data_IF_077112905189
#
_entry.id   IF_077112905189
#
_cell.length_a   1.000
_cell.length_b   1.000
_cell.length_c   1.000
_cell.angle_alpha   90.00
_cell.angle_beta   90.00
_cell.angle_gamma   90.00
#
_symmetry.space_group_name_H-M   'P 1'
#
loop_
_entity.id
_entity.type
_entity.pdbx_description
1 polymer ?
#
# COMPACT_ATOMS: atom_id res chain seq x y z
N UNK A 1 -13.89 0.13 -18.98
CA UNK A 1 -14.34 -0.68 -18.08
C UNK A 1 -13.14 -1.35 -17.37
N UNK A 2 -12.96 -2.06 -17.09
CA UNK A 2 -11.90 -2.68 -16.12
C UNK A 2 -10.79 -1.49 -16.32
N UNK A 3 -10.50 -0.98 -17.64
CA UNK A 3 -9.50 -0.24 -17.03
C UNK A 3 -9.31 0.83 -16.44
N UNK A 4 -10.07 1.54 -16.40
CA UNK A 4 -10.18 2.69 -15.50
C UNK A 4 -10.28 2.08 -14.28
N UNK A 5 -10.94 1.41 -13.96
CA UNK A 5 -10.88 0.82 -12.47
C UNK A 5 -9.73 0.34 -11.93
N UNK A 6 -9.20 -0.61 -12.96
CA UNK A 6 -7.71 -0.59 -12.14
C UNK A 6 -6.79 0.61 -12.19
N UNK A 7 -6.56 1.58 -13.32
CA UNK A 7 -6.32 2.95 -13.06
C UNK A 7 -6.45 3.17 -11.96
N UNK A 8 -7.43 3.38 -11.01
CA UNK A 8 -7.43 4.24 -9.64
C UNK A 8 -7.68 3.25 -8.77
N UNK A 9 -7.41 1.72 -8.90
CA UNK A 9 -6.89 1.30 -8.01
C UNK A 9 -5.32 1.20 -8.00
N UNK A 10 -4.76 1.90 -8.74
CA UNK A 10 -3.39 1.32 -9.02
C UNK A 10 -2.66 2.01 -8.12
N UNK A 11 -2.72 3.28 -7.42
CA UNK A 11 -2.16 3.64 -6.19
C UNK A 11 -2.44 2.96 -4.75
N UNK A 12 -3.57 3.29 -4.42
CA UNK A 12 -4.47 2.94 -3.32
C UNK A 12 -4.17 1.42 -2.94
N UNK A 13 -4.78 0.86 -4.61
CA UNK A 13 -4.74 -0.80 -4.30
C UNK A 13 -3.52 -1.37 -4.25
N UNK A 14 -2.43 -0.88 -4.94
CA UNK A 14 -1.34 -1.56 -4.82
C UNK A 14 -0.61 -1.18 -3.83
N UNK A 15 -1.08 -0.24 -3.23
CA UNK A 15 -0.68 0.06 -1.28
C UNK A 15 -0.53 -1.18 -0.37
N UNK A 16 -2.36 -1.21 -0.75
CA UNK A 16 -3.18 -2.69 0.26
C UNK A 16 -2.81 -3.77 -0.26
N UNK A 17 -2.32 -3.72 -1.57
CA UNK A 17 -2.06 -5.31 -1.39
C UNK A 17 -0.49 -5.20 -1.15
N UNK A 18 0.95 -4.47 -1.35
CA UNK A 18 1.86 -4.28 -0.91
C UNK A 18 1.93 -4.29 1.01
N UNK A 19 0.98 -3.84 1.44
CA UNK A 19 0.71 -3.96 2.85
C UNK A 19 0.28 -5.34 3.45
N UNK A 20 -0.56 -5.97 2.68
CA UNK A 20 -1.25 -6.91 3.09
C UNK A 20 -0.18 -8.08 2.68
N UNK A 21 0.66 -8.36 1.79
CA UNK A 21 1.92 -9.33 1.27
C UNK A 21 2.46 -9.09 2.52
N UNK A 22 2.98 -7.80 2.73
CA UNK A 22 4.23 -7.74 3.94
C UNK A 22 3.64 -8.20 5.34
N UNK A 23 2.35 -8.30 5.42
CA UNK A 23 1.85 -8.53 7.11
C UNK A 23 1.92 -10.00 6.70
N UNK A 24 1.50 -10.50 5.74
CA UNK A 24 2.00 -12.23 5.52
C UNK A 24 2.69 -12.52 5.60
N UNK A 25 3.90 -11.81 5.03
CA UNK A 25 5.59 -12.60 5.40
C UNK A 25 6.16 -11.83 6.31
N UNK A 26 5.85 -10.91 6.54
CA UNK A 26 6.86 -10.01 7.66
C UNK A 26 5.93 -10.31 9.34
N UNK A 27 4.83 -10.03 9.17
CA UNK A 27 3.83 -10.02 10.16
C UNK A 27 3.50 -8.33 10.57
N UNK A 28 2.31 -7.92 11.37
CA UNK A 28 1.99 -6.66 10.97
C UNK A 28 3.27 -5.86 11.60
N UNK A 29 4.04 -5.80 12.72
CA UNK A 29 4.69 -5.40 13.67
C UNK A 29 5.80 -5.30 12.94
N UNK A 30 6.32 -6.37 11.43
CA UNK A 30 7.70 -6.18 11.34
C UNK A 30 7.26 -5.62 10.00
N UNK A 31 6.60 -5.08 9.73
CA UNK A 31 6.18 -3.87 8.47
C UNK A 31 6.19 -2.32 8.24
N UNK A 32 6.86 -1.85 7.59
CA UNK A 32 6.89 -0.32 7.97
C UNK A 32 6.08 0.33 7.19
N UNK A 33 5.94 1.74 7.17
CA UNK A 33 5.53 2.14 6.10
C UNK A 33 6.76 2.06 4.85
N UNK A 34 7.27 2.24 5.28
CA UNK A 34 8.82 2.28 4.02
C UNK A 34 8.49 0.97 3.48
N UNK A 35 8.92 -0.20 4.57
CA UNK A 35 8.24 -1.32 2.97
C UNK A 35 7.41 -1.22 2.45
N UNK A 36 6.26 -1.13 2.71
CA UNK A 36 5.30 -1.01 1.49
C UNK A 36 5.25 0.29 0.73
N UNK A 37 5.76 1.28 1.23
CA UNK A 37 6.26 2.06 -0.25
C UNK A 37 6.84 1.42 -1.20
N UNK A 38 8.11 0.99 -0.63
CA UNK A 38 8.74 0.43 -1.62
C UNK A 38 7.97 -0.90 -2.02
N UNK A 39 7.54 -1.54 -1.85
CA UNK A 39 7.10 -2.63 -2.61
C UNK A 39 6.05 -2.34 -3.69
N UNK A 40 5.14 -1.52 -3.09
CA UNK A 40 4.21 -0.77 -3.63
C UNK A 40 4.86 -0.11 -5.08
N UNK A 41 5.73 0.62 -4.81
CA UNK A 41 6.56 1.06 -5.94
C UNK A 41 5.64 2.62 -6.29
N UNK A 42 5.14 3.31 -4.70
CA UNK A 42 4.37 4.35 -4.73
C UNK A 42 5.10 5.06 -3.77
N UNK A 43 4.53 6.39 -3.47
CA UNK A 43 5.28 7.53 -2.72
C UNK A 43 5.13 7.64 -1.59
N UNK A 44 6.17 8.14 -0.48
CA UNK A 44 5.34 8.37 0.50
C UNK A 44 4.23 9.26 1.10
N UNK A 45 4.23 10.42 -0.23
CA UNK A 45 2.87 11.36 -0.41
C UNK A 45 1.69 11.03 -0.62
N UNK A 46 1.73 9.43 -1.39
CA UNK A 46 0.89 8.86 -1.60
C UNK A 46 0.38 8.00 -0.62
N UNK A 47 1.07 7.72 -0.10
CA UNK A 47 0.55 6.35 0.96
C UNK A 47 -0.02 7.54 2.13
N UNK A 48 0.59 8.83 2.38
CA UNK A 48 0.05 9.51 3.50
C UNK A 48 -1.15 10.45 3.03
N UNK A 49 -1.71 10.40 1.70
CA UNK A 49 -2.83 10.85 0.90
C UNK A 49 -3.81 10.29 1.13
N UNK A 50 -3.28 8.90 1.29
CA UNK A 50 -4.71 7.62 1.19
C UNK A 50 -4.99 7.10 2.75
N UNK A 51 -3.52 7.12 3.59
CA UNK A 51 -3.61 6.88 5.23
C UNK A 51 -2.64 7.27 6.13
N UNK A 52 -3.36 7.35 7.07
CA UNK A 52 -2.61 7.84 7.88
C UNK A 52 -1.36 7.03 8.81
N UNK A 53 -1.65 5.82 9.18
CA UNK A 53 -0.64 4.64 9.57
C UNK A 53 -0.98 4.18 8.87
N UNK A 54 -0.46 2.77 9.17
CA UNK A 54 -0.25 1.48 8.83
C UNK A 54 -1.82 0.21 9.00
N UNK A 55 -2.10 1.18 10.16
CA UNK A 55 -3.41 0.65 10.79
C UNK A 55 -4.72 0.55 10.21
N UNK A 56 -4.42 1.81 9.48
CA UNK A 56 -5.65 2.20 8.47
C UNK A 56 -6.11 1.28 7.05
N UNK A 57 -4.75 0.26 6.96
CA UNK A 57 -5.11 -0.76 5.75
C UNK A 57 -5.94 -1.77 6.14
#
# INVERSE_FOLDING_TARGET
MTIETENQKSVKGRIVAAAWQLFYEKGYNGTTVDDIIDLSGTSKGSFYYYFNTKDEL
#
